data_IF_831715196087
#
_entry.id   IF_831715196087
#
_cell.length_a   1.000
_cell.length_b   1.000
_cell.length_c   1.000
_cell.angle_alpha   90.00
_cell.angle_beta   90.00
_cell.angle_gamma   90.00
#
_symmetry.space_group_name_H-M   'P 1'
#
loop_
_entity.id
_entity.type
_entity.pdbx_description
1 polymer ?
#
# COMPACT_ATOMS: atom_id res chain seq x y z
N UNK A 1 -26.80 -9.68 -29.00
CA UNK A 1 -25.79 -9.87 -28.38
C UNK A 1 -25.93 -9.85 -26.61
N UNK A 2 -26.63 -10.79 -25.63
CA UNK A 2 -26.97 -10.45 -24.59
C UNK A 2 -26.16 -11.06 -23.87
N UNK A 3 -26.10 -9.89 -22.60
CA UNK A 3 -25.45 -9.37 -21.71
C UNK A 3 -25.13 -10.44 -20.31
N UNK A 4 -24.93 -10.42 -19.62
CA UNK A 4 -24.76 -11.71 -18.81
C UNK A 4 -25.59 -11.26 -17.47
N UNK A 5 -26.24 -11.98 -16.82
CA UNK A 5 -26.93 -11.97 -15.50
C UNK A 5 -26.22 -11.07 -14.43
N UNK A 6 -25.16 -11.88 -14.14
CA UNK A 6 -24.34 -11.90 -13.12
C UNK A 6 -22.87 -11.72 -13.55
N UNK A 7 -22.22 -10.83 -13.64
CA UNK A 7 -20.66 -10.02 -13.78
C UNK A 7 -20.32 -10.47 -12.64
N UNK A 8 -19.16 -11.44 -13.08
CA UNK A 8 -17.92 -12.04 -12.23
C UNK A 8 -16.72 -11.60 -12.76
N UNK A 9 -15.56 -11.35 -12.30
CA UNK A 9 -14.72 -11.32 -12.26
C UNK A 9 -13.76 -12.25 -11.12
N UNK A 10 -13.85 -13.70 -12.47
CA UNK A 10 -12.83 -14.58 -12.21
C UNK A 10 -11.59 -14.64 -12.30
N UNK A 11 -10.46 -14.61 -11.27
CA UNK A 11 -9.12 -14.73 -11.90
C UNK A 11 -9.04 -15.52 -12.63
N UNK A 12 -8.13 -15.43 -13.66
CA UNK A 12 -7.73 -17.05 -14.56
C UNK A 12 -6.54 -17.36 -14.39
N UNK A 13 -6.54 -18.64 -14.13
CA UNK A 13 -5.37 -19.23 -13.38
C UNK A 13 -4.14 -19.11 -14.38
N UNK A 14 -4.33 -18.49 -15.50
CA UNK A 14 -3.26 -18.14 -16.64
C UNK A 14 -2.57 -17.40 -15.85
N UNK A 15 -2.46 -16.36 -15.07
CA UNK A 15 -2.26 -15.19 -14.81
C UNK A 15 -0.73 -15.57 -13.74
N UNK A 16 -1.42 -16.32 -12.62
CA UNK A 16 -0.20 -17.28 -12.36
C UNK A 16 0.90 -18.02 -12.88
N UNK A 17 0.81 -18.51 -13.73
CA UNK A 17 1.57 -19.16 -14.68
C UNK A 17 2.22 -18.47 -15.15
N UNK A 18 1.97 -17.37 -16.06
CA UNK A 18 2.27 -15.99 -16.67
C UNK A 18 3.34 -15.56 -15.53
N UNK A 19 3.10 -15.40 -14.52
CA UNK A 19 3.76 -14.46 -13.25
C UNK A 19 4.70 -15.19 -13.26
N UNK A 20 4.80 -16.56 -12.60
CA UNK A 20 6.43 -17.39 -12.30
C UNK A 20 6.92 -17.31 -13.48
N UNK A 21 6.57 -17.45 -14.84
CA UNK A 21 7.61 -17.43 -16.39
C UNK A 21 8.07 -16.22 -16.36
N UNK A 22 7.57 -15.30 -15.97
CA UNK A 22 8.20 -13.39 -16.29
C UNK A 22 9.21 -13.94 -15.20
N UNK A 23 8.60 -14.02 -13.79
CA UNK A 23 10.18 -13.63 -13.14
C UNK A 23 11.06 -14.46 -12.91
N UNK A 24 11.01 -15.84 -13.41
CA UNK A 24 12.27 -16.64 -13.52
C UNK A 24 12.54 -16.01 -14.90
N UNK A 25 12.12 -15.13 -15.84
CA UNK A 25 13.06 -14.57 -17.08
C UNK A 25 13.51 -13.29 -16.63
N UNK A 26 13.16 -12.91 -15.82
CA UNK A 26 13.62 -11.34 -15.07
C UNK A 26 14.90 -11.73 -14.46
N UNK A 27 14.87 -12.68 -13.27
CA UNK A 27 15.98 -13.27 -12.90
C UNK A 27 17.07 -13.36 -13.77
N UNK A 28 17.14 -14.28 -15.02
CA UNK A 28 17.92 -14.78 -15.87
C UNK A 28 18.42 -13.52 -16.67
N UNK A 29 17.69 -12.11 -17.20
CA UNK A 29 18.21 -11.02 -17.35
C UNK A 29 19.03 -10.37 -16.69
N UNK A 30 18.83 -10.15 -15.35
CA UNK A 30 19.80 -9.35 -14.52
C UNK A 30 20.92 -10.37 -14.20
N UNK A 31 20.77 -11.16 -14.47
CA UNK A 31 22.28 -12.05 -13.92
C UNK A 31 22.87 -11.89 -15.88
N UNK A 32 22.40 -11.91 -16.60
CA UNK A 32 23.10 -11.44 -18.17
C UNK A 32 23.61 -9.98 -17.48
N UNK A 33 23.17 -9.17 -17.20
CA UNK A 33 23.23 -7.58 -17.00
C UNK A 33 24.02 -7.48 -16.14
N UNK A 34 24.85 -8.14 -15.61
CA UNK A 34 25.61 -8.19 -14.58
C UNK A 34 25.08 -7.39 -13.05
N UNK A 35 23.83 -7.39 -13.19
CA UNK A 35 23.32 -6.46 -11.94
C UNK A 35 23.75 -6.93 -10.60
N UNK A 36 23.99 -5.77 -9.90
CA UNK A 36 24.61 -5.46 -8.14
C UNK A 36 23.29 -7.03 -8.21
N UNK A 37 23.74 -7.84 -6.79
CA UNK A 37 22.67 -8.43 -6.44
C UNK A 37 22.37 -9.66 -7.14
N UNK A 38 22.14 -9.98 -8.46
CA UNK A 38 21.77 -10.21 -9.34
C UNK A 38 21.83 -12.66 -9.00
N UNK A 39 22.82 -12.69 -8.42
CA UNK A 39 23.03 -14.15 -7.84
C UNK A 39 22.93 -14.62 -6.58
N UNK A 40 22.86 -13.26 -5.08
CA UNK A 40 22.42 -13.39 -3.82
C UNK A 40 22.14 -12.10 -3.68
N UNK A 41 20.76 -11.72 -3.88
CA UNK A 41 20.09 -10.72 -2.89
C UNK A 41 20.95 -10.16 -1.68
N UNK A 42 21.25 -8.90 -1.94
CA UNK A 42 22.16 -8.52 -0.47
C UNK A 42 20.96 -8.83 0.51
N UNK A 43 21.89 -8.43 2.02
CA UNK A 43 21.27 -8.92 3.06
C UNK A 43 20.61 -8.03 3.72
N UNK A 44 20.62 -6.82 2.80
CA UNK A 44 19.47 -5.26 2.62
C UNK A 44 18.60 -5.22 2.32
N UNK A 45 17.44 -6.00 1.99
CA UNK A 45 16.00 -5.95 1.64
C UNK A 45 14.95 -5.17 2.64
N UNK A 46 14.20 -4.34 2.08
CA UNK A 46 13.19 -3.79 2.87
C UNK A 46 12.50 -4.29 3.12
N UNK A 47 12.39 -4.85 4.98
CA UNK A 47 11.35 -5.86 5.54
C UNK A 47 12.29 -7.23 5.37
N UNK A 48 13.17 -7.58 6.17
CA UNK A 48 13.69 -8.64 7.07
C UNK A 48 12.46 -8.44 7.88
N UNK A 49 11.95 -10.23 7.65
CA UNK A 49 11.05 -10.80 8.64
C UNK A 49 11.57 -11.61 9.60
N UNK A 50 12.32 -10.35 10.52
CA UNK A 50 12.20 -10.77 11.90
C UNK A 50 11.40 -10.46 12.70
N UNK A 51 10.21 -11.81 12.78
CA UNK A 51 9.34 -12.12 14.07
C UNK A 51 8.97 -11.49 15.26
N UNK A 52 10.51 -11.21 15.71
CA UNK A 52 10.60 -11.14 16.96
C UNK A 52 11.89 -10.01 16.85
N UNK A 53 11.71 -8.88 16.96
CA UNK A 53 12.28 -7.67 17.52
C UNK A 53 11.41 -6.75 17.59
N UNK A 54 10.87 -6.84 19.09
CA UNK A 54 10.08 -5.76 19.02
C UNK A 54 11.31 -4.63 19.56
N UNK A 55 11.50 -3.60 18.45
CA UNK A 55 11.78 -2.69 18.64
C UNK A 55 11.11 -1.69 19.63
N UNK A 56 11.15 -1.53 20.74
CA UNK A 56 10.56 -0.17 21.62
C UNK A 56 10.36 1.19 20.91
N UNK A 57 9.58 0.71 20.25
CA UNK A 57 8.99 2.35 19.58
C UNK A 57 8.98 3.22 21.22
N UNK A 58 9.06 4.62 20.80
CA UNK A 58 8.66 5.70 21.82
C UNK A 58 7.32 4.62 21.71
N UNK A 59 6.52 4.65 22.74
CA UNK A 59 5.29 4.22 23.00
C UNK A 59 4.44 5.21 22.30
N UNK A 60 3.90 5.40 21.18
CA UNK A 60 3.22 6.35 20.54
C UNK A 60 2.20 6.97 20.43
N UNK A 61 2.21 7.71 21.72
CA UNK A 61 1.30 7.41 23.53
C UNK A 61 0.07 7.58 22.40
N UNK A 62 -0.96 6.37 23.17
CA UNK A 62 -2.08 6.12 22.86
C UNK A 62 -2.96 7.16 21.77
N UNK A 63 -1.95 7.11 20.56
CA UNK A 63 -2.71 7.11 19.25
C UNK A 63 -4.00 6.49 19.05
N UNK A 64 -4.70 7.10 19.74
CA UNK A 64 -6.01 6.41 19.93
C UNK A 64 -6.55 5.78 18.21
N UNK A 65 -6.48 4.66 17.88
CA UNK A 65 -7.37 4.09 16.69
C UNK A 65 -8.25 5.32 16.43
N UNK A 66 -8.04 5.65 15.51
CA UNK A 66 -9.09 6.67 14.65
C UNK A 66 -9.45 6.02 13.56
N UNK A 67 -10.94 5.99 13.29
CA UNK A 67 -11.71 5.40 12.18
C UNK A 67 -11.44 6.83 11.07
N UNK A 68 -11.21 5.78 9.77
CA UNK A 68 -10.92 7.08 8.63
C UNK A 68 -12.05 8.27 8.46
N UNK A 69 -13.53 7.90 9.18
CA UNK A 69 -14.36 8.68 9.53
C UNK A 69 -14.28 10.03 10.71
N UNK A 70 -13.39 9.67 11.75
CA UNK A 70 -13.25 10.00 12.53
C UNK A 70 -12.29 11.35 12.05
N UNK A 71 -11.01 11.06 11.71
CA UNK A 71 -10.25 11.63 10.45
C UNK A 71 -10.86 12.93 9.82
N UNK A 72 -11.88 12.02 8.67
CA UNK A 72 -12.58 12.94 7.85
C UNK A 72 -13.17 14.37 8.77
N UNK A 73 -13.74 13.59 9.72
CA UNK A 73 -14.86 14.70 10.32
C UNK A 73 -14.11 15.58 11.38
N UNK A 74 -12.65 15.25 11.54
CA UNK A 74 -11.72 16.08 12.34
C UNK A 74 -11.15 17.43 11.71
N UNK A 75 -10.98 16.82 9.93
CA UNK A 75 -10.11 17.65 8.76
C UNK A 75 -11.28 18.65 8.51
N UNK A 76 -12.44 18.00 8.18
CA UNK A 76 -13.94 18.86 7.20
C UNK A 76 -15.06 19.28 7.73
N UNK A 77 -15.03 19.86 7.32
CA UNK A 77 -16.53 20.70 7.58
C UNK A 77 -17.43 20.82 6.51
N UNK A 78 -18.89 20.16 6.69
CA UNK A 78 -19.94 20.58 5.71
C UNK A 78 -20.28 21.87 5.62
N UNK A 79 -20.80 22.39 4.47
CA UNK A 79 -20.99 23.62 3.93
C UNK A 79 -22.97 23.04 4.09
N UNK A 80 -23.24 25.09 3.66
CA UNK A 80 -25.22 24.54 3.49
C UNK A 80 -25.55 23.49 2.25
N UNK A 81 -24.74 23.33 1.60
CA UNK A 81 -25.06 22.19 0.24
C UNK A 81 -24.46 20.61 0.88
N UNK A 82 -24.17 20.92 1.99
CA UNK A 82 -23.93 19.69 2.08
C UNK A 82 -22.37 19.25 1.46
N UNK A 83 -21.22 19.85 1.22
CA UNK A 83 -19.97 19.55 0.45
C UNK A 83 -19.49 19.16 1.47
N UNK A 84 -18.40 18.45 1.54
CA UNK A 84 -17.07 18.51 2.35
C UNK A 84 -15.83 19.75 2.12
N UNK A 85 -15.83 20.20 3.01
CA UNK A 85 -15.02 21.59 2.68
C UNK A 85 -13.93 21.49 4.05
N UNK A 86 -12.20 21.46 3.34
CA UNK A 86 -11.43 21.90 4.39
C UNK A 86 -11.50 23.12 5.35
N UNK A 87 -11.66 22.26 6.86
CA UNK A 87 -11.66 23.51 7.69
C UNK A 87 -10.38 24.41 7.71
N UNK A 88 -10.57 25.78 7.69
CA UNK A 88 -9.34 26.83 7.37
C UNK A 88 -9.28 26.86 9.04
N UNK A 89 -7.50 26.25 9.04
CA UNK A 89 -7.70 27.05 10.54
C UNK A 89 -7.09 27.98 10.17
N UNK A 90 -7.86 28.80 11.04
CA UNK A 90 -6.94 30.44 11.68
C UNK A 90 -6.03 30.49 12.12
N UNK A 91 -4.89 30.06 11.57
CA UNK A 91 -3.49 30.43 11.80
C UNK A 91 -2.98 31.66 11.85
N UNK A 92 -3.38 32.39 13.05
CA UNK A 92 -3.04 33.62 13.69
C UNK A 92 -1.93 34.01 13.96
N UNK A 93 -1.04 34.27 13.25
CA UNK A 93 0.40 35.27 13.41
C UNK A 93 0.49 36.34 14.98
N UNK A 94 1.18 35.45 16.08
CA UNK A 94 1.48 36.81 16.85
C UNK A 94 2.46 37.44 16.31
#
# INVERSE_FOLDING_TARGET
>A
MEVPSEQRMERNETLQREHVEEHNAALRRAVTLSVPDARAPSPYGTFSGDEHRSESFPPVGARQRMSWNDLIEQVFDRDEDGQIVLRTSSFSPS
#
